data_IF_984831423151
#
_entry.id   IF_984831423151
#
_cell.length_a   1.000
_cell.length_b   1.000
_cell.length_c   1.000
_cell.angle_alpha   90.00
_cell.angle_beta   90.00
_cell.angle_gamma   90.00
#
_symmetry.space_group_name_H-M   'P 1'
#
loop_
_entity.id
_entity.type
_entity.pdbx_description
1 polymer ?
#
# COMPACT_ATOMS: atom_id res chain seq x y z
N UNK A 1 -4.50 -28.10 8.14
CA UNK A 1 -5.99 -27.74 7.91
C UNK A 1 -6.77 -27.50 6.46
N UNK A 2 -7.74 -28.19 6.69
CA UNK A 2 -8.15 -27.94 5.09
C UNK A 2 -9.13 -26.46 4.92
N UNK A 3 -8.60 -25.92 4.14
CA UNK A 3 -9.24 -24.30 3.42
C UNK A 3 -11.04 -24.82 3.78
N UNK A 4 -11.69 -24.00 4.27
CA UNK A 4 -12.96 -24.69 3.93
C UNK A 4 -13.68 -23.98 3.01
N UNK A 5 -12.94 -22.65 2.09
CA UNK A 5 -13.79 -22.37 1.26
C UNK A 5 -12.40 -21.96 -0.37
N UNK A 6 -12.69 -21.47 -0.95
CA UNK A 6 -11.75 -21.26 -2.42
C UNK A 6 -11.35 -20.05 -2.31
N UNK A 7 -9.72 -20.09 -2.04
CA UNK A 7 -9.02 -18.49 -2.15
C UNK A 7 -8.58 -17.82 -3.54
N UNK A 8 -9.47 -17.99 -4.50
CA UNK A 8 -8.42 -17.81 -5.99
C UNK A 8 -7.66 -16.45 -6.38
N UNK A 9 -7.90 -15.80 -5.81
CA UNK A 9 -6.73 -14.58 -5.46
C UNK A 9 -5.65 -15.15 -4.43
N UNK A 10 -5.98 -16.19 -3.76
CA UNK A 10 -4.62 -16.52 -3.30
C UNK A 10 -4.33 -15.41 -2.06
N UNK A 11 -5.14 -14.85 -1.38
CA UNK A 11 -5.14 -13.76 -0.44
C UNK A 11 -4.36 -14.32 0.67
N UNK A 12 -3.48 -13.53 1.34
CA UNK A 12 -2.16 -14.00 2.61
C UNK A 12 -2.95 -12.85 3.69
N UNK A 13 -4.00 -12.29 4.03
CA UNK A 13 -3.70 -10.85 4.39
C UNK A 13 -3.34 -9.74 4.58
N UNK A 14 -3.46 -8.59 4.61
CA UNK A 14 -2.66 -7.18 4.91
C UNK A 14 -1.24 -6.97 4.81
N UNK A 15 -1.00 -6.27 3.67
CA UNK A 15 0.69 -5.85 3.82
C UNK A 15 0.76 -4.91 4.65
N UNK A 16 0.20 -4.01 4.15
CA UNK A 16 0.29 -2.17 4.72
C UNK A 16 -1.60 -1.58 4.63
N UNK A 17 -1.18 -0.11 5.24
CA UNK A 17 -2.21 0.70 4.69
C UNK A 17 -1.42 1.95 4.62
N UNK A 18 -1.91 3.09 3.79
CA UNK A 18 -0.97 3.75 3.41
C UNK A 18 -2.01 5.13 3.39
N UNK A 19 -1.36 5.69 4.46
CA UNK A 19 -2.35 7.20 4.82
C UNK A 19 -1.46 8.33 4.01
N UNK A 20 -2.15 9.63 3.97
CA UNK A 20 -2.37 10.55 3.10
C UNK A 20 -2.88 11.76 3.92
N UNK A 21 -2.42 12.96 3.82
CA UNK A 21 -2.75 14.32 4.26
C UNK A 21 -2.15 15.38 3.97
N UNK A 22 -2.76 16.69 3.92
CA UNK A 22 -2.94 18.01 3.05
C UNK A 22 -1.17 18.35 3.77
N UNK A 23 -0.68 18.10 5.05
CA UNK A 23 0.30 19.04 5.35
C UNK A 23 0.88 17.64 6.65
N UNK A 24 2.33 17.55 6.82
CA UNK A 24 2.90 17.26 7.83
C UNK A 24 2.34 17.28 9.56
N UNK A 25 3.24 16.65 9.93
CA UNK A 25 2.56 16.66 11.76
C UNK A 25 1.55 16.43 12.28
N UNK A 26 0.56 16.36 11.00
CA UNK A 26 -0.81 15.84 11.26
C UNK A 26 -0.94 14.32 12.02
N UNK A 27 -0.50 12.99 11.05
CA UNK A 27 -0.25 12.01 11.39
C UNK A 27 0.30 11.31 12.43
N UNK A 28 1.51 11.43 11.94
CA UNK A 28 3.08 11.22 13.05
C UNK A 28 2.49 10.97 14.75
N UNK A 29 1.79 12.00 15.34
CA UNK A 29 0.93 11.87 16.62
C UNK A 29 -0.03 10.96 16.86
N UNK A 30 -0.83 10.85 15.89
CA UNK A 30 -1.68 10.11 16.12
C UNK A 30 -0.86 8.28 16.09
N UNK A 31 0.03 8.13 15.20
CA UNK A 31 0.63 7.12 15.11
C UNK A 31 1.56 6.60 16.57
N UNK A 32 2.10 8.01 16.73
CA UNK A 32 2.93 7.43 17.94
C UNK A 32 2.14 7.10 19.20
N UNK A 33 1.35 8.13 19.43
CA UNK A 33 0.37 7.77 20.77
C UNK A 33 -0.51 6.23 20.54
N UNK A 34 -0.44 5.64 18.89
CA UNK A 34 -1.21 4.01 18.58
C UNK A 34 0.37 3.47 19.18
N UNK A 35 1.62 3.76 19.39
CA UNK A 35 2.39 3.04 19.64
C UNK A 35 3.28 2.57 18.40
N UNK A 36 2.64 2.79 17.28
CA UNK A 36 3.98 2.64 16.07
C UNK A 36 5.55 3.94 16.02
N UNK A 37 6.51 3.21 15.22
CA UNK A 37 7.93 3.65 15.32
C UNK A 37 7.85 4.20 13.77
N UNK A 38 8.48 5.37 13.70
CA UNK A 38 9.49 5.49 12.15
C UNK A 38 10.53 4.73 12.08
N UNK A 39 10.25 3.36 11.19
CA UNK A 39 11.76 2.88 10.70
C UNK A 39 12.27 3.25 9.56
N UNK A 40 11.89 3.44 8.45
CA UNK A 40 12.51 4.18 7.48
C UNK A 40 11.52 4.91 6.74
N UNK A 41 12.61 6.28 5.42
CA UNK A 41 11.93 6.41 4.85
C UNK A 41 12.30 6.41 3.24
N UNK A 42 11.88 6.91 2.57
CA UNK A 42 11.72 5.95 0.95
C UNK A 42 13.18 7.31 0.48
N UNK A 43 13.69 6.22 -0.21
CA UNK A 43 14.82 6.67 -0.68
C UNK A 43 14.99 8.50 -1.97
N UNK A 44 13.83 8.42 -2.45
CA UNK A 44 13.41 9.32 -3.49
C UNK A 44 12.04 10.57 -3.17
N UNK A 45 11.03 9.59 -2.69
CA UNK A 45 9.79 9.90 -2.44
C UNK A 45 9.96 10.83 -1.03
N UNK A 46 8.76 11.45 -0.99
CA UNK A 46 8.33 11.99 0.51
C UNK A 46 7.42 11.49 1.28
N UNK A 47 8.09 10.00 1.31
CA UNK A 47 7.37 8.64 2.06
C UNK A 47 7.99 8.22 3.07
N UNK A 48 7.08 7.79 4.23
CA UNK A 48 7.53 7.28 5.91
C UNK A 48 7.23 5.73 5.73
N UNK A 49 8.05 4.85 6.65
CA UNK A 49 7.42 3.44 6.75
C UNK A 49 7.65 3.83 8.46
N UNK A 50 6.28 3.62 9.16
CA UNK A 50 6.08 3.52 10.41
C UNK A 50 5.77 1.57 10.38
N UNK A 51 6.35 1.35 11.85
CA UNK A 51 6.01 -0.08 12.16
C UNK A 51 5.59 -0.58 13.79
N UNK A 52 4.76 -1.29 13.48
CA UNK A 52 4.70 -1.92 15.11
C UNK A 52 4.39 -3.30 15.08
N UNK A 53 5.21 -4.26 15.60
CA UNK A 53 5.35 -5.67 15.05
C UNK A 53 5.00 -5.71 13.32
N UNK A 54 4.40 -6.64 12.93
CA UNK A 54 4.32 -6.95 11.69
C UNK A 54 3.22 -5.73 10.85
N UNK A 55 2.85 -5.17 11.79
CA UNK A 55 1.95 -3.94 10.92
C UNK A 55 2.47 -2.86 10.02
N UNK A 56 2.49 -2.36 8.82
CA UNK A 56 3.07 -1.64 8.29
C UNK A 56 1.90 -0.49 7.95
N UNK A 57 2.88 0.91 8.18
CA UNK A 57 1.68 2.15 8.04
C UNK A 57 2.50 2.80 7.43
N UNK A 58 2.14 2.99 6.26
CA UNK A 58 2.60 4.06 5.13
C UNK A 58 2.48 5.84 5.08
N UNK A 59 3.08 6.32 5.01
CA UNK A 59 2.63 7.74 5.05
C UNK A 59 3.33 8.81 3.86
N UNK A 60 2.11 9.08 3.10
CA UNK A 60 2.81 9.38 1.90
C UNK A 60 2.11 11.04 1.56
N UNK A 61 3.50 11.92 1.41
CA UNK A 61 2.92 13.39 0.95
C UNK A 61 3.66 13.84 0.03
N UNK A 62 3.92 12.96 -0.57
CA UNK A 62 4.71 13.34 -2.04
C UNK A 62 3.93 13.76 -2.80
N UNK A 63 4.55 15.15 -3.35
CA UNK A 63 3.62 16.28 -4.28
C UNK A 63 3.37 15.60 -5.50
N UNK A 64 2.22 15.97 -5.94
CA UNK A 64 1.83 15.96 -7.43
C UNK A 64 1.22 14.43 -7.85
N UNK A 65 1.24 13.35 -6.07
CA UNK A 65 1.39 12.28 -6.30
C UNK A 65 -0.35 11.71 -6.85
N UNK A 66 -0.74 10.63 -6.77
CA UNK A 66 -2.38 10.00 -6.39
C UNK A 66 -2.65 10.53 -4.95
N UNK A 67 -2.27 10.03 -4.16
CA UNK A 67 -1.97 10.63 -2.55
C UNK A 67 -2.27 11.92 -2.02
N UNK A 68 -1.07 12.63 -2.78
CA UNK A 68 -1.83 14.18 -2.37
C UNK A 68 -3.04 14.65 -3.42
N UNK A 69 -3.58 14.05 -4.57
CA UNK A 69 -5.13 14.66 -5.21
C UNK A 69 -5.63 14.03 -4.09
N UNK A 70 -5.68 12.42 -3.15
CA UNK A 70 -6.79 12.00 -2.33
C UNK A 70 -6.28 13.26 -1.00
N UNK A 71 -5.66 13.55 -0.48
CA UNK A 71 -5.96 14.65 0.64
C UNK A 71 -5.89 15.92 0.32
N UNK A 72 -6.18 16.18 -0.77
CA UNK A 72 -7.10 17.23 -1.11
C UNK A 72 -8.25 17.41 -1.03
N UNK A 73 -8.61 15.76 -1.48
CA UNK A 73 -10.58 15.81 -1.89
C UNK A 73 -10.84 15.23 -0.50
N UNK A 74 -10.27 14.53 0.03
CA UNK A 74 -10.38 13.93 1.38
C UNK A 74 -9.71 14.27 3.20
N UNK A 75 -8.80 15.29 2.93
CA UNK A 75 -7.93 15.18 4.19
C UNK A 75 -6.75 13.87 4.35
N UNK A 76 -7.13 13.97 5.98
CA UNK A 76 -6.12 13.17 6.42
C UNK A 76 -7.01 11.88 6.78
N UNK A 77 -6.57 10.61 5.38
CA UNK A 77 -7.26 9.70 4.99
C UNK A 77 -6.33 8.70 4.72
N UNK A 78 -6.95 7.44 4.53
CA UNK A 78 -6.23 6.14 4.27
C UNK A 78 -6.64 6.38 2.33
N UNK A 79 -5.14 6.48 1.67
CA UNK A 79 -5.25 6.62 0.45
C UNK A 79 -5.69 5.17 -0.64
N UNK A 80 -4.38 4.82 0.11
CA UNK A 80 -4.51 3.21 -0.18
C UNK A 80 -4.23 2.32 0.03
N UNK A 81 -4.06 0.70 0.36
CA UNK A 81 -3.83 -0.82 0.93
C UNK A 81 -3.44 -1.70 0.10
N UNK A 82 -2.07 -2.47 0.79
CA UNK A 82 -1.76 -3.59 0.39
C UNK A 82 -2.77 -4.85 0.53
N UNK A 83 -2.81 -5.82 0.00
CA UNK A 83 -2.93 -7.27 -0.22
C UNK A 83 -1.85 -7.93 -0.43
N UNK A 84 -1.65 -9.02 0.72
CA UNK A 84 -0.93 -10.05 0.15
C UNK A 84 -1.48 -11.28 -0.26
N UNK A 85 -0.79 -11.47 -1.47
CA UNK A 85 -1.53 -12.49 -2.07
C UNK A 85 -0.03 -13.25 -3.09
N UNK A 86 -0.25 -14.73 -3.24
CA UNK A 86 0.38 -15.92 -3.89
C UNK A 86 1.20 -15.32 -4.72
N UNK A 87 0.84 -14.88 -5.91
CA UNK A 87 0.77 -14.37 -7.13
C UNK A 87 0.29 -13.34 -7.57
N UNK A 88 1.22 -12.21 -7.75
CA UNK A 88 0.33 -10.42 -7.85
C UNK A 88 0.04 -10.47 -9.26
N UNK A 89 0.87 -10.79 -10.24
CA UNK A 89 -0.10 -11.04 -11.82
C UNK A 89 -0.94 -11.62 -12.33
N UNK A 90 -0.87 -13.28 -11.31
CA UNK A 90 -2.31 -14.39 -11.21
C UNK A 90 -3.55 -13.40 -11.23
N UNK A 91 -3.36 -12.66 -9.31
CA UNK A 91 -4.18 -12.19 -9.06
C UNK A 91 -4.73 -10.92 -9.94
N UNK A 92 -3.79 -9.87 -10.10
CA UNK A 92 -4.55 -9.18 -11.19
C UNK A 92 -5.29 -9.25 -12.02
N UNK A 93 -4.71 -10.22 -12.89
CA UNK A 93 -5.33 -10.93 -14.31
C UNK A 93 -6.81 -11.71 -13.66
N UNK A 94 -6.76 -12.42 -12.59
CA UNK A 94 -8.34 -12.57 -12.57
C UNK A 94 -9.35 -11.58 -12.23
N UNK A 95 -8.73 -10.37 -11.19
CA UNK A 95 -9.42 -8.91 -10.79
C UNK A 95 -9.74 -8.07 -11.89
N UNK A 96 -8.68 -8.54 -13.21
CA UNK A 96 -9.55 -7.67 -14.05
C UNK A 96 -10.63 -8.48 -15.24
N UNK A 97 -10.17 -9.70 -15.20
CA UNK A 97 -11.78 -10.90 -15.83
C UNK A 97 -12.67 -10.06 -15.09
N UNK A 98 -13.02 -10.06 -13.82
CA UNK A 98 -13.68 -9.82 -13.25
C UNK A 98 -14.29 -8.43 -12.79
N UNK A 99 -13.58 -7.39 -13.72
CA UNK A 99 -14.16 -6.29 -13.68
C UNK A 99 -13.33 -5.39 -12.97
N UNK A 100 -12.50 -5.04 -12.16
CA UNK A 100 -11.99 -4.37 -11.65
C UNK A 100 -11.07 -3.53 -12.66
N UNK A 101 -10.74 -2.57 -11.97
CA UNK A 101 -10.47 -0.94 -12.73
C UNK A 101 -8.91 -1.12 -12.71
N UNK A 102 -8.11 -1.27 -13.73
CA UNK A 102 -6.76 -1.25 -13.51
C UNK A 102 -6.33 0.40 -12.58
N UNK A 103 -4.69 0.64 -11.94
CA UNK A 103 -4.60 1.37 -12.02
C UNK A 103 -3.40 1.60 -12.30
N UNK A 104 -2.97 2.47 -13.06
CA UNK A 104 -1.24 2.87 -13.27
C UNK A 104 -0.70 3.66 -12.18
N UNK A 105 0.49 3.09 -11.48
CA UNK A 105 0.96 4.17 -11.02
C UNK A 105 2.32 4.30 -11.18
N UNK A 106 2.82 5.94 -11.80
CA UNK A 106 4.51 5.68 -11.93
C UNK A 106 5.39 5.41 -10.79
N UNK A 107 5.92 4.38 -11.58
CA UNK A 107 7.30 4.43 -10.62
C UNK A 107 8.47 4.61 -11.26
N UNK A 108 9.33 4.95 -10.23
CA UNK A 108 10.99 5.79 -10.97
C UNK A 108 11.78 4.63 -11.15
N UNK A 109 12.35 4.99 -11.74
CA UNK A 109 14.22 3.96 -12.07
C UNK A 109 14.50 3.18 -10.91
N UNK A 110 14.40 1.65 -10.92
CA UNK A 110 14.71 1.16 -9.54
C UNK A 110 13.74 1.00 -8.65
N UNK A 111 12.25 1.51 -8.97
CA UNK A 111 11.44 0.83 -7.91
C UNK A 111 10.14 0.16 -8.65
N UNK A 112 9.69 -0.50 -7.55
CA UNK A 112 8.70 -1.64 -8.01
C UNK A 112 7.63 -1.35 -8.49
N UNK A 113 7.12 -1.91 -9.90
CA UNK A 113 5.96 -1.56 -10.39
C UNK A 113 4.73 -2.67 -9.55
N UNK A 114 4.29 -2.17 -9.16
CA UNK A 114 3.33 -2.97 -8.16
C UNK A 114 1.85 -2.89 -9.20
N UNK A 115 1.01 -4.54 -8.99
CA UNK A 115 0.14 -4.32 -9.77
C UNK A 115 -1.30 -3.52 -8.96
N UNK A 116 -2.16 -2.66 -9.10
CA UNK A 116 -3.07 -2.06 -8.44
C UNK A 116 -4.17 -1.73 -9.21
N UNK A 117 -5.12 -1.60 -8.62
CA UNK A 117 -6.62 -1.66 -8.77
C UNK A 117 -7.76 -0.80 -8.45
N UNK A 118 -8.18 -0.13 -8.62
CA UNK A 118 -9.23 0.69 -8.21
C UNK A 118 -10.12 0.24 -6.80
N UNK A 119 -10.03 1.29 -5.51
CA UNK A 119 -10.48 0.28 -4.41
C UNK A 119 -11.73 1.51 -3.92
N UNK A 120 -12.53 1.17 -2.68
CA UNK A 120 -13.61 2.14 -2.73
C UNK A 120 -12.84 3.67 -2.09
N UNK A 121 -13.96 4.48 -3.40
CA UNK A 121 -13.69 5.92 -2.63
C UNK A 121 -12.43 6.36 -3.69
N UNK A 122 -12.21 5.35 -4.81
CA UNK A 122 -10.91 6.01 -5.81
C UNK A 122 -9.30 5.60 -5.34
N UNK A 123 -9.71 5.57 -4.00
CA UNK A 123 -8.52 4.60 -3.15
C UNK A 123 -7.41 3.23 -4.10
N UNK A 124 -6.20 3.17 -4.07
CA UNK A 124 -5.84 2.06 -4.92
C UNK A 124 -5.53 0.84 -3.92
N UNK A 125 -5.84 -0.04 -4.73
CA UNK A 125 -5.32 -1.41 -4.07
C UNK A 125 -4.17 -2.36 -4.64
N UNK A 126 -3.36 -2.92 -4.00
CA UNK A 126 -1.93 -3.17 -4.55
C UNK A 126 -2.59 -4.63 -3.88
N UNK A 127 -1.80 -5.43 -5.32
CA UNK A 127 -1.50 -6.87 -5.15
C UNK A 127 -0.12 -7.20 -4.96
N UNK A 128 -0.18 -7.30 -4.03
CA UNK A 128 1.73 -7.76 -2.88
C UNK A 128 2.22 -9.20 -2.94
N UNK A 129 3.12 -9.83 -3.74
CA UNK A 129 3.44 -11.16 -3.85
C UNK A 129 5.13 -11.24 -3.12
N UNK A 130 5.81 -9.78 -2.61
CA UNK A 130 7.10 -9.69 -2.10
C UNK A 130 6.86 -9.24 -1.06
N UNK A 131 6.67 -10.19 0.45
CA UNK A 131 6.00 -10.11 1.28
C UNK A 131 7.17 -10.45 2.81
N UNK A 132 7.53 -11.38 2.21
CA UNK A 132 8.68 -12.35 2.95
C UNK A 132 9.66 -11.65 3.32
N UNK A 133 10.68 -12.27 4.34
CA UNK A 133 11.93 -11.37 4.73
C UNK A 133 13.06 -11.49 3.81
N UNK A 134 13.86 -10.62 3.61
CA UNK A 134 14.80 -10.71 2.22
C UNK A 134 14.19 -10.43 0.86
N UNK A 135 12.72 -10.59 0.90
CA UNK A 135 11.91 -10.06 -0.46
C UNK A 135 10.64 -9.00 -0.52
N UNK A 136 10.89 -8.35 1.08
CA UNK A 136 10.07 -7.47 1.06
C UNK A 136 9.90 -6.26 0.00
N UNK A 137 8.88 -5.54 -0.26
CA UNK A 137 8.91 -4.07 -1.00
C UNK A 137 9.57 -3.17 -0.28
N UNK A 138 10.16 -3.32 0.93
CA UNK A 138 10.52 -2.53 1.81
C UNK A 138 12.13 -2.36 1.59
N UNK A 139 12.78 -3.21 1.30
CA UNK A 139 14.31 -3.90 0.91
C UNK A 139 14.69 -2.32 -0.17
N UNK A 140 13.53 -2.43 -0.87
CA UNK A 140 13.81 -2.35 -2.37
C UNK A 140 13.59 -1.04 -2.68
N UNK A 141 13.18 0.19 -1.75
CA UNK A 141 12.53 1.41 -1.87
C UNK A 141 13.03 2.30 -0.65
#
# INVERSE_FOLDING_TARGET
>A
MTDLFENPMGLRGFEFVEFTAPEKGILEPVFHSLGFTQVAVHRSKDVQLWRQGGINIIVNYEPSSPAAYYAREHGPSACAMGFRVRDAPAAYALALKNGAQPVEVPSGFSELRLPAIRGIGGAIIYLIDRSDEGSSIYDID
#
